data_IF_354904027260
#
_entry.id   IF_354904027260
#
_cell.length_a   1.000
_cell.length_b   1.000
_cell.length_c   1.000
_cell.angle_alpha   90.00
_cell.angle_beta   90.00
_cell.angle_gamma   90.00
#
_symmetry.space_group_name_H-M   'P 1'
#
loop_
_entity.id
_entity.type
_entity.pdbx_description
1 polymer ?
#
# COMPACT_ATOMS: atom_id res chain seq x y z
N UNK A 1 8.55 -9.43 -36.22
CA UNK A 1 8.11 -9.54 -34.90
C UNK A 1 8.16 -8.42 -33.79
N UNK A 2 8.07 -7.39 -34.21
CA UNK A 2 8.74 -5.73 -33.85
C UNK A 2 7.92 -4.95 -33.68
N UNK A 3 6.15 -4.70 -33.38
CA UNK A 3 5.28 -3.60 -32.97
C UNK A 3 4.48 -3.64 -31.85
N UNK A 4 4.02 -5.00 -32.23
CA UNK A 4 2.88 -5.19 -31.06
C UNK A 4 3.50 -5.43 -29.73
N UNK A 5 4.20 -6.19 -29.68
CA UNK A 5 5.21 -6.56 -27.92
C UNK A 5 5.46 -5.42 -27.64
N UNK A 6 5.47 -4.36 -28.16
CA UNK A 6 6.22 -3.01 -27.81
C UNK A 6 5.09 -2.23 -27.21
N UNK A 7 4.09 -1.78 -27.61
CA UNK A 7 2.74 -1.00 -27.12
C UNK A 7 2.22 -1.66 -25.76
N UNK A 8 2.51 -3.11 -25.85
CA UNK A 8 2.18 -4.04 -24.64
C UNK A 8 2.79 -3.93 -23.31
N UNK A 9 4.51 -3.82 -23.44
CA UNK A 9 4.96 -3.58 -22.04
C UNK A 9 4.54 -2.11 -21.51
N UNK A 10 4.42 -0.94 -22.09
CA UNK A 10 3.75 0.42 -21.52
C UNK A 10 2.49 0.43 -21.27
N UNK A 11 1.49 -0.11 -22.11
CA UNK A 11 -0.01 -0.40 -21.69
C UNK A 11 0.02 -1.34 -20.77
N UNK A 12 0.59 -2.15 -20.58
CA UNK A 12 0.64 -3.32 -19.51
C UNK A 12 1.34 -2.34 -18.37
N UNK A 13 1.92 -0.99 -18.04
CA UNK A 13 2.05 -0.34 -16.71
C UNK A 13 0.63 0.16 -16.17
N UNK A 14 0.03 0.72 -17.52
CA UNK A 14 -1.40 1.56 -17.43
C UNK A 14 -2.55 0.63 -16.71
N UNK A 15 -2.48 -0.34 -17.41
CA UNK A 15 -3.08 -1.45 -17.02
C UNK A 15 -3.21 -2.03 -16.21
N UNK A 16 -1.79 -2.51 -15.26
CA UNK A 16 -1.34 -3.18 -14.28
C UNK A 16 -2.35 -1.99 -13.45
N UNK A 17 -1.53 -0.83 -13.37
CA UNK A 17 -2.36 0.43 -12.35
C UNK A 17 -4.01 0.25 -11.92
N UNK A 18 -4.42 0.50 -13.02
CA UNK A 18 -5.63 0.02 -12.90
C UNK A 18 -6.41 -1.09 -12.30
N UNK A 19 -5.87 -2.40 -13.11
CA UNK A 19 -6.61 -3.57 -11.95
C UNK A 19 -6.17 -3.45 -10.74
N UNK A 20 -4.66 -3.07 -10.24
CA UNK A 20 -4.79 -3.00 -8.77
C UNK A 20 -5.61 -1.89 -7.51
N UNK A 21 -5.52 -0.62 -8.68
CA UNK A 21 -6.82 -0.37 -8.26
C UNK A 21 -8.02 -0.72 -7.73
N UNK A 22 -8.50 -1.00 -9.10
CA UNK A 22 -9.92 -1.51 -9.14
C UNK A 22 -9.82 -3.30 -7.87
N UNK A 23 -8.68 -3.74 -7.19
CA UNK A 23 -8.62 -4.82 -6.23
C UNK A 23 -8.51 -4.09 -5.01
N UNK A 24 -7.48 -2.87 -4.72
CA UNK A 24 -7.66 -2.46 -4.04
C UNK A 24 -8.88 -2.01 -3.01
N UNK A 25 -9.70 -1.31 -4.53
CA UNK A 25 -11.29 -0.84 -3.81
C UNK A 25 -12.30 -1.83 -3.57
N UNK A 26 -12.18 -3.23 -4.22
CA UNK A 26 -12.81 -4.38 -3.64
C UNK A 26 -12.37 -4.82 -2.46
N UNK A 27 -10.83 -4.61 -1.98
CA UNK A 27 -9.88 -5.31 -0.86
C UNK A 27 -10.82 -3.95 0.58
N UNK A 28 -11.19 -2.81 0.17
CA UNK A 28 -11.38 -1.79 1.17
C UNK A 28 -12.84 -1.65 1.43
N UNK A 29 -13.47 -2.26 0.01
CA UNK A 29 -15.28 -2.84 0.12
C UNK A 29 -15.20 -3.90 1.47
N UNK A 30 -14.36 -5.14 0.91
CA UNK A 30 -14.34 -6.38 2.13
C UNK A 30 -13.69 -5.87 3.41
N UNK A 31 -12.93 -4.88 3.68
CA UNK A 31 -12.65 -4.22 5.18
C UNK A 31 -13.53 -3.53 5.75
N UNK A 32 -14.69 -2.82 4.91
CA UNK A 32 -15.74 -2.22 5.66
C UNK A 32 -16.68 -2.74 6.21
N UNK A 33 -16.95 -3.96 5.03
CA UNK A 33 -18.04 -4.71 5.36
C UNK A 33 -17.64 -5.67 6.43
N UNK A 34 -16.59 -6.66 6.51
CA UNK A 34 -16.36 -7.51 7.73
C UNK A 34 -16.33 -6.15 8.81
N UNK A 35 -15.89 -5.06 9.23
CA UNK A 35 -15.90 -4.26 10.51
C UNK A 35 -17.43 -3.75 10.76
N UNK A 36 -18.26 -3.79 9.88
CA UNK A 36 -19.30 -3.40 10.06
C UNK A 36 -20.33 -4.40 10.29
N UNK A 37 -19.91 -5.40 9.82
CA UNK A 37 -20.55 -6.85 10.23
C UNK A 37 -19.94 -7.65 11.00
N UNK A 38 -18.77 -6.98 11.60
CA UNK A 38 -17.91 -7.82 12.87
C UNK A 38 -18.92 -8.81 13.62
N UNK A 39 -19.76 -8.73 14.32
CA UNK A 39 -20.91 -9.42 15.62
C UNK A 39 -21.06 -10.62 14.92
N UNK A 40 -21.33 -10.34 13.61
CA UNK A 40 -21.62 -11.90 12.75
C UNK A 40 -20.78 -12.95 12.97
N UNK A 41 -19.33 -12.58 13.21
CA UNK A 41 -18.62 -13.60 13.01
C UNK A 41 -17.66 -14.27 14.41
N UNK A 42 -18.19 -13.40 15.49
CA UNK A 42 -18.40 -13.66 17.31
C UNK A 42 -19.21 -14.61 17.46
N UNK A 43 -18.82 -15.34 17.80
CA UNK A 43 -19.33 -17.07 18.45
C UNK A 43 -19.00 -17.07 20.22
N UNK A 44 -20.42 -17.57 20.61
CA UNK A 44 -20.32 -17.54 22.06
C UNK A 44 -20.23 -19.14 22.55
N UNK A 45 -19.35 -19.71 23.37
CA UNK A 45 -19.34 -20.85 24.21
C UNK A 45 -19.60 -20.48 25.40
N UNK A 46 -19.97 -21.85 26.14
CA UNK A 46 -20.31 -21.43 27.58
C UNK A 46 -18.94 -22.21 28.12
N UNK A 47 -18.35 -21.64 29.14
CA UNK A 47 -17.64 -21.50 30.04
C UNK A 47 -17.86 -21.70 31.62
N UNK A 48 -17.43 -22.82 32.51
CA UNK A 48 -17.61 -22.82 33.89
C UNK A 48 -16.18 -21.79 34.68
N UNK A 49 -17.04 -20.84 35.41
CA UNK A 49 -15.98 -19.80 35.83
C UNK A 49 -16.60 -19.96 37.78
N UNK A 50 -15.49 -19.96 38.53
CA UNK A 50 -16.01 -19.75 39.98
C UNK A 50 -16.34 -18.29 40.35
N UNK A 51 -17.13 -18.50 40.96
CA UNK A 51 -17.87 -16.73 40.98
C UNK A 51 -18.15 -17.18 42.90
N UNK A 52 -17.43 -15.90 43.41
CA UNK A 52 -17.61 -16.07 44.64
C UNK A 52 -18.38 -14.35 44.82
N UNK A 53 -19.46 -14.55 45.80
CA UNK A 53 -19.91 -13.49 46.70
C UNK A 53 -19.61 -12.61 47.76
N UNK A 54 -18.61 -13.77 48.41
CA UNK A 54 -17.75 -12.63 49.70
C UNK A 54 -18.39 -13.64 51.03
N UNK A 55 -19.63 -14.31 50.98
CA UNK A 55 -19.62 -14.69 52.17
C UNK A 55 -20.23 -16.64 51.94
N UNK A 56 -19.79 -17.15 51.37
CA UNK A 56 -20.25 -19.24 50.97
C UNK A 56 -18.89 -19.51 50.47
N UNK A 57 -18.68 -20.70 49.97
CA UNK A 57 -17.89 -21.30 49.06
C UNK A 57 -18.26 -21.17 47.43
N UNK A 58 -16.89 -20.73 46.75
CA UNK A 58 -17.00 -20.28 45.60
C UNK A 58 -18.18 -21.28 44.90
N UNK A 59 -19.35 -20.75 43.99
CA UNK A 59 -20.31 -21.33 43.05
C UNK A 59 -19.73 -21.36 41.69
N UNK A 60 -19.78 -22.91 41.37
CA UNK A 60 -19.56 -22.67 39.69
C UNK A 60 -20.71 -22.48 38.55
N UNK A 61 -20.33 -21.48 38.14
CA UNK A 61 -21.53 -20.90 37.10
C UNK A 61 -21.25 -20.86 35.65
N UNK A 62 -21.96 -21.25 34.36
CA UNK A 62 -21.78 -21.19 33.29
C UNK A 62 -21.76 -19.82 32.76
N UNK A 63 -20.60 -19.20 32.37
CA UNK A 63 -20.65 -17.72 31.44
C UNK A 63 -20.91 -18.18 30.30
N UNK A 64 -21.12 -16.76 29.42
CA UNK A 64 -20.97 -17.05 27.62
C UNK A 64 -19.64 -16.75 27.63
N UNK A 65 -18.56 -16.90 27.27
CA UNK A 65 -17.33 -16.12 26.61
C UNK A 65 -17.89 -16.40 25.02
N UNK A 66 -17.22 -15.38 24.36
CA UNK A 66 -17.38 -14.01 23.31
C UNK A 66 -16.07 -14.40 22.25
N UNK A 67 -16.25 -15.31 21.50
CA UNK A 67 -14.45 -15.69 20.37
C UNK A 67 -14.97 -15.12 18.62
N UNK A 68 -13.39 -15.18 18.85
CA UNK A 68 -13.34 -15.23 16.92
C UNK A 68 -12.41 -16.44 16.86
N UNK A 69 -12.87 -17.79 15.97
CA UNK A 69 -11.90 -18.43 15.65
C UNK A 69 -10.95 -18.79 17.19
N UNK A 70 -11.50 -19.43 18.10
CA UNK A 70 -10.94 -19.17 19.25
C UNK A 70 -10.21 -18.55 19.94
N UNK A 71 -10.08 -17.30 19.85
CA UNK A 71 -9.56 -16.02 20.60
C UNK A 71 -10.72 -15.55 21.28
N UNK A 72 -10.63 -15.56 22.54
CA UNK A 72 -11.62 -14.91 23.84
C UNK A 72 -11.43 -13.95 23.65
N UNK A 73 -12.44 -13.12 23.96
CA UNK A 73 -13.12 -11.89 24.30
C UNK A 73 -12.33 -11.29 25.85
N UNK A 74 -11.96 -12.30 26.28
CA UNK A 74 -11.40 -12.60 28.12
C UNK A 74 -9.90 -12.04 27.95
N UNK A 75 -9.05 -12.92 27.15
CA UNK A 75 -7.36 -12.51 27.07
C UNK A 75 -7.62 -11.25 26.32
N UNK A 76 -8.57 -10.69 24.92
CA UNK A 76 -7.99 -9.65 23.98
C UNK A 76 -9.35 -9.05 23.68
N UNK A 77 -8.98 -7.48 23.53
CA UNK A 77 -9.93 -7.10 22.76
C UNK A 77 -10.03 -7.21 21.54
N UNK A 78 -10.89 -8.10 21.41
CA UNK A 78 -11.16 -8.85 20.33
C UNK A 78 -11.55 -7.62 18.96
N UNK A 79 -12.76 -7.14 19.42
CA UNK A 79 -13.27 -6.11 18.66
C UNK A 79 -12.12 -5.11 17.93
N UNK A 80 -11.36 -4.35 18.93
CA UNK A 80 -10.34 -3.40 18.83
C UNK A 80 -9.11 -3.88 17.16
N UNK A 81 -9.07 -5.06 17.90
CA UNK A 81 -7.75 -5.85 16.97
C UNK A 81 -8.37 -6.19 15.53
N UNK A 82 -9.59 -6.79 15.80
CA UNK A 82 -10.00 -6.98 13.99
C UNK A 82 -10.57 -5.70 13.70
N UNK A 83 -11.22 -4.74 14.17
CA UNK A 83 -11.72 -3.86 13.53
C UNK A 83 -10.80 -2.48 13.45
N UNK A 84 -10.03 -2.16 13.97
CA UNK A 84 -9.18 -1.22 14.30
C UNK A 84 -7.96 -1.36 13.97
N UNK A 85 -7.19 -2.57 14.09
CA UNK A 85 -5.65 -2.95 14.60
C UNK A 85 -5.38 -3.57 12.63
N UNK A 86 -6.26 -4.96 12.45
CA UNK A 86 -5.91 -5.76 11.68
C UNK A 86 -6.40 -4.96 10.05
N UNK A 87 -7.20 -4.02 10.21
CA UNK A 87 -7.15 -3.45 8.02
C UNK A 87 -6.45 -2.13 8.49
N UNK A 88 -5.64 -1.72 9.51
CA UNK A 88 -4.07 -1.21 9.00
C UNK A 88 -3.09 -2.11 8.15
N UNK A 89 -2.73 -3.50 8.74
CA UNK A 89 -2.01 -4.40 8.03
C UNK A 89 -2.55 -4.64 6.59
N UNK A 90 -4.04 -4.73 6.63
CA UNK A 90 -4.08 -4.85 5.47
C UNK A 90 -3.92 -4.20 4.67
N UNK A 91 -4.72 -2.94 4.66
CA UNK A 91 -4.05 -1.44 3.75
C UNK A 91 -2.18 -0.96 3.86
N UNK A 92 -1.54 -1.24 4.30
CA UNK A 92 -0.22 -1.35 4.41
C UNK A 92 0.27 -2.64 3.43
N UNK A 93 -0.50 -3.16 3.35
CA UNK A 93 0.33 -4.96 2.14
C UNK A 93 -0.46 -4.09 0.23
N UNK A 94 -1.77 -3.37 0.80
CA UNK A 94 -1.99 -3.24 -0.19
C UNK A 94 -1.23 -1.97 -0.62
N UNK A 95 -0.93 -0.62 -0.56
CA UNK A 95 0.46 0.04 -0.51
C UNK A 95 1.53 -0.55 -0.74
N UNK A 96 2.27 -1.64 -0.44
CA UNK A 96 3.32 -2.34 -0.36
C UNK A 96 3.12 -3.16 -1.99
N UNK A 97 1.99 -3.61 -2.27
CA UNK A 97 1.64 -4.31 -3.55
C UNK A 97 2.19 -3.57 -4.66
N UNK A 98 0.65 -2.21 -4.34
CA UNK A 98 0.52 -0.77 -5.20
C UNK A 98 2.39 -0.40 -5.80
N UNK A 99 3.30 -0.48 -4.77
CA UNK A 99 4.19 0.20 -5.22
C UNK A 99 5.07 -0.83 -6.11
N UNK A 100 5.48 -1.84 -5.57
CA UNK A 100 6.19 -2.90 -5.82
C UNK A 100 5.57 -3.16 -7.06
N UNK A 101 4.50 -3.65 -7.59
CA UNK A 101 3.79 -3.59 -9.00
C UNK A 101 4.56 -2.29 -9.58
N UNK A 102 4.28 -1.38 -9.67
CA UNK A 102 4.41 -0.28 -10.19
C UNK A 102 5.84 0.24 -10.45
N UNK A 103 7.19 -0.52 -9.80
CA UNK A 103 8.50 -0.32 -9.60
C UNK A 103 8.92 -1.11 -10.33
N UNK A 104 8.34 -2.43 -10.41
CA UNK A 104 8.49 -3.69 -11.54
C UNK A 104 8.24 -3.13 -12.85
N UNK A 105 7.46 -2.99 -13.32
CA UNK A 105 6.60 -2.35 -14.20
C UNK A 105 7.39 -1.33 -15.04
N UNK A 106 7.60 0.03 -14.01
CA UNK A 106 8.36 0.69 -14.79
C UNK A 106 10.03 0.49 -14.89
N UNK A 107 10.29 -0.86 -14.20
CA UNK A 107 11.72 -0.80 -14.57
C UNK A 107 11.90 -2.27 -15.83
N UNK A 108 10.75 -2.84 -16.14
CA UNK A 108 10.63 -3.41 -17.21
C UNK A 108 10.48 -2.68 -18.57
N UNK A 109 9.85 -1.69 -18.70
CA UNK A 109 9.84 -0.18 -19.49
C UNK A 109 11.17 -0.35 -19.51
N UNK A 110 11.89 0.24 -18.67
CA UNK A 110 13.27 0.97 -18.70
C UNK A 110 14.19 -0.45 -19.36
N UNK A 111 14.69 -1.66 -19.04
CA UNK A 111 14.92 -2.98 -19.43
C UNK A 111 14.69 -2.69 -20.89
N UNK A 112 13.53 -2.68 -21.23
CA UNK A 112 12.99 -2.88 -22.39
C UNK A 112 13.71 -1.49 -23.59
N UNK A 113 14.19 -0.40 -23.00
CA UNK A 113 14.28 0.46 -23.85
C UNK A 113 15.90 0.11 -24.02
N UNK A 114 16.53 0.07 -23.19
CA UNK A 114 18.02 -0.53 -23.11
C UNK A 114 17.94 -1.60 -24.32
N UNK A 115 17.20 -2.36 -24.07
CA UNK A 115 17.22 -3.90 -25.36
C UNK A 115 17.00 -2.92 -26.64
N UNK A 116 16.40 -2.01 -27.04
CA UNK A 116 16.08 -1.76 -27.81
C UNK A 116 17.20 -1.12 -28.85
N UNK A 117 18.40 -0.03 -27.83
CA UNK A 117 19.10 0.64 -27.89
C UNK A 117 20.84 -0.22 -27.80
N UNK A 118 20.55 -1.70 -27.54
CA UNK A 118 22.05 -2.68 -27.50
C UNK A 118 22.77 -1.40 -26.33
N UNK A 119 21.80 -1.06 -25.15
CA UNK A 119 22.61 -0.40 -24.00
C UNK A 119 22.31 -1.65 -22.89
N UNK A 120 23.07 -0.71 -21.51
CA UNK A 120 22.87 -1.57 -20.94
C UNK A 120 22.23 -0.28 -19.44
N UNK A 121 21.12 -0.58 -18.30
CA UNK A 121 20.95 0.70 -17.21
C UNK A 121 22.03 1.03 -16.39
N UNK A 122 22.63 2.56 -16.30
CA UNK A 122 23.46 2.65 -14.95
C UNK A 122 23.55 1.94 -13.66
N UNK A 123 24.59 1.93 -12.85
CA UNK A 123 24.80 1.54 -11.86
C UNK A 123 23.88 3.05 -10.91
N UNK A 124 22.89 2.33 -10.02
CA UNK A 124 22.40 3.19 -8.95
C UNK A 124 23.63 3.65 -8.26
N UNK A 125 23.38 5.11 -8.01
CA UNK A 125 23.99 5.89 -6.48
C UNK A 125 23.75 5.65 -5.41
N UNK A 126 24.54 5.50 -4.29
CA UNK A 126 24.93 4.82 -3.24
C UNK A 126 23.44 5.26 -2.48
N UNK A 127 22.53 6.48 -2.49
CA UNK A 127 21.49 7.26 -2.05
C UNK A 127 20.23 7.65 -3.03
N UNK A 128 20.48 6.24 -3.62
CA UNK A 128 19.60 6.97 -4.78
C UNK A 128 18.24 5.92 -4.87
N UNK A 129 17.23 6.05 -4.93
CA UNK A 129 15.92 5.39 -4.93
C UNK A 129 15.93 4.01 -6.12
N UNK A 130 15.49 3.29 -6.29
CA UNK A 130 15.04 2.57 -7.58
C UNK A 130 14.56 3.25 -8.59
N UNK A 131 13.27 3.65 -7.79
CA UNK A 131 11.98 4.64 -8.26
C UNK A 131 13.08 5.77 -9.38
N UNK A 132 13.74 6.64 -8.62
CA UNK A 132 14.65 7.52 -9.14
C UNK A 132 15.60 7.59 -10.15
N UNK A 133 16.48 6.21 -9.60
CA UNK A 133 16.74 5.80 -10.78
C UNK A 133 15.99 5.46 -12.21
N UNK A 134 14.90 4.86 -12.04
CA UNK A 134 13.91 4.06 -13.04
C UNK A 134 13.73 5.78 -13.94
N UNK A 135 13.58 6.74 -13.16
CA UNK A 135 12.58 8.23 -13.63
C UNK A 135 14.30 8.77 -14.38
N UNK A 136 15.17 8.74 -13.38
CA UNK A 136 16.59 9.53 -14.23
C UNK A 136 16.76 8.67 -16.17
N UNK A 137 16.65 7.17 -15.92
CA UNK A 137 16.45 6.40 -17.40
C UNK A 137 15.75 6.81 -18.18
N UNK A 138 14.71 6.95 -17.76
CA UNK A 138 13.55 7.36 -18.56
C UNK A 138 13.94 8.83 -19.48
N UNK A 139 14.19 9.65 -18.02
CA UNK A 139 14.57 10.98 -18.90
C UNK A 139 15.72 10.58 -19.97
N UNK A 140 17.11 9.87 -19.79
CA UNK A 140 17.78 10.05 -20.83
C UNK A 140 17.42 8.94 -22.06
N UNK A 141 15.97 8.27 -21.59
CA UNK A 141 15.60 7.58 -23.20
C UNK A 141 14.60 8.94 -24.06
N UNK A 142 14.71 10.21 -23.50
CA UNK A 142 13.95 11.11 -23.50
C UNK A 142 12.92 12.10 -23.00
N UNK A 143 12.12 10.69 -22.13
CA UNK A 143 10.69 11.13 -21.83
C UNK A 143 10.98 12.50 -20.46
N UNK A 144 10.29 13.67 -21.06
CA UNK A 144 10.29 15.01 -20.61
C UNK A 144 9.61 14.79 -19.50
N UNK A 145 10.62 15.24 -18.05
CA UNK A 145 9.16 15.44 -17.04
C UNK A 145 9.02 17.01 -16.04
N UNK A 146 10.07 17.71 -17.13
CA UNK A 146 10.08 19.34 -16.33
C UNK A 146 8.74 19.63 -16.02
N UNK A 147 7.51 19.04 -16.41
CA UNK A 147 6.41 20.15 -16.23
C UNK A 147 5.65 19.91 -14.76
N UNK A 148 5.88 20.98 -14.19
CA UNK A 148 5.84 21.78 -12.92
C UNK A 148 4.64 20.32 -11.91
N UNK A 149 3.57 19.95 -12.86
CA UNK A 149 2.36 19.14 -11.98
C UNK A 149 3.40 17.77 -12.02
N UNK A 150 4.20 17.02 -13.52
CA UNK A 150 4.68 15.98 -13.14
C UNK A 150 5.94 15.94 -11.95
N UNK A 151 6.98 16.92 -11.95
CA UNK A 151 8.04 17.21 -11.04
C UNK A 151 7.22 16.85 -9.73
N UNK A 152 5.84 17.72 -9.23
CA UNK A 152 4.94 17.46 -8.05
C UNK A 152 4.97 16.29 -7.96
N UNK A 153 4.64 15.39 -8.72
CA UNK A 153 3.52 13.92 -8.65
C UNK A 153 5.13 13.31 -8.16
N UNK A 154 6.13 13.04 -9.00
CA UNK A 154 7.65 12.26 -8.97
C UNK A 154 8.00 12.37 -7.49
N UNK A 155 8.24 13.59 -6.87
CA UNK A 155 8.30 13.90 -5.55
C UNK A 155 7.46 13.34 -4.69
N UNK A 156 6.26 13.46 -5.22
CA UNK A 156 5.33 12.82 -3.78
C UNK A 156 5.24 11.71 -3.68
N UNK A 157 5.57 10.74 -4.77
CA UNK A 157 6.12 9.40 -4.79
C UNK A 157 7.17 9.25 -4.22
N UNK A 158 8.38 9.70 -4.89
CA UNK A 158 9.32 9.38 -3.93
C UNK A 158 9.95 9.93 -2.89
N UNK A 159 9.52 11.04 -2.57
CA UNK A 159 9.70 11.46 -1.11
C UNK A 159 8.50 11.72 0.18
N UNK A 160 7.60 10.90 -0.31
CA UNK A 160 6.61 10.96 0.53
C UNK A 160 5.88 9.51 0.74
N UNK A 161 5.55 9.23 -0.22
CA UNK A 161 5.00 7.63 -0.87
C UNK A 161 6.08 6.57 0.18
N UNK A 162 6.91 6.86 -0.85
CA UNK A 162 8.47 5.75 -0.49
C UNK A 162 8.74 5.62 0.94
N UNK A 163 8.82 6.23 1.60
CA UNK A 163 9.39 6.48 2.47
C UNK A 163 7.83 6.18 3.76
N UNK A 164 6.80 6.57 3.44
CA UNK A 164 5.68 5.59 4.60
C UNK A 164 5.63 4.07 4.15
N UNK A 165 5.54 3.67 2.94
CA UNK A 165 6.06 2.15 2.95
C UNK A 165 7.54 1.84 2.78
N UNK A 166 8.10 2.29 3.20
CA UNK A 166 9.37 1.99 3.54
C UNK A 166 9.54 1.67 4.89
N UNK A 167 9.14 2.57 5.77
CA UNK A 167 8.71 2.68 7.47
C UNK A 167 8.01 1.00 7.86
N UNK A 168 6.86 0.67 6.85
CA UNK A 168 6.35 -0.57 6.72
C UNK A 168 7.21 -1.92 6.49
N UNK A 169 8.12 -1.66 5.64
CA UNK A 169 9.13 -2.55 5.09
C UNK A 169 9.72 -2.64 6.20
N UNK A 170 10.55 -2.16 6.86
CA UNK A 170 11.45 -1.92 7.54
C UNK A 170 11.37 -2.09 9.42
N UNK A 171 10.04 -1.04 9.40
CA UNK A 171 10.40 -0.93 10.93
C UNK A 171 8.75 -1.41 11.51
N UNK A 172 7.98 -1.97 10.96
CA UNK A 172 7.01 -2.78 11.36
C UNK A 172 5.74 -1.38 11.69
N UNK A 173 6.14 -0.61 10.68
CA UNK A 173 5.23 0.69 10.53
C UNK A 173 4.98 1.24 11.72
N UNK A 174 6.17 1.29 12.54
CA UNK A 174 6.01 2.57 13.49
C UNK A 174 7.00 3.46 13.53
N UNK A 175 6.09 4.79 13.45
CA UNK A 175 6.62 6.19 13.35
C UNK A 175 7.63 6.55 13.89
N UNK A 176 8.97 5.97 14.05
CA UNK A 176 9.71 6.42 15.02
C UNK A 176 10.63 8.07 14.62
N UNK A 177 11.02 7.78 13.31
CA UNK A 177 11.86 8.94 12.52
C UNK A 177 10.61 10.23 12.86
N UNK A 178 11.76 11.34 13.18
CA UNK A 178 11.17 12.67 12.66
C UNK A 178 10.48 12.94 11.61
N UNK A 179 11.26 12.76 10.50
CA UNK A 179 10.69 12.70 8.83
C UNK A 179 9.53 11.77 8.59
N UNK A 180 9.18 10.90 9.24
CA UNK A 180 8.31 10.08 9.29
C UNK A 180 6.63 10.86 9.65
N UNK A 181 7.10 11.41 11.05
CA UNK A 181 5.98 12.16 11.64
C UNK A 181 5.85 13.56 11.11
N UNK A 182 6.55 14.12 10.57
CA UNK A 182 6.72 15.48 9.49
C UNK A 182 5.90 15.15 8.51
N UNK A 183 5.50 13.88 7.74
CA UNK A 183 4.77 13.64 6.77
C UNK A 183 3.72 13.18 7.06
N UNK A 184 3.22 12.35 8.40
CA UNK A 184 2.00 12.37 8.83
C UNK A 184 1.09 13.84 9.35
N UNK A 185 1.95 14.36 9.26
CA UNK A 185 1.57 16.03 10.49
C UNK A 185 0.98 16.74 8.85
N UNK A 186 1.57 16.31 7.66
CA UNK A 186 1.04 17.26 6.58
C UNK A 186 0.01 16.56 5.97
N UNK A 187 -0.13 15.11 6.12
CA UNK A 187 -1.29 14.75 5.28
C UNK A 187 -2.40 14.68 6.00
N UNK A 188 -3.82 14.42 5.35
CA UNK A 188 -4.92 14.67 5.88
C UNK A 188 -5.18 13.50 5.82
N UNK A 189 -4.49 12.47 5.51
CA UNK A 189 -4.42 10.80 5.03
C UNK A 189 -4.11 9.80 5.93
N UNK A 190 -3.17 10.21 6.34
CA UNK A 190 -1.97 9.69 7.33
C UNK A 190 -2.41 10.00 8.79
N UNK A 191 -2.18 8.52 9.36
CA UNK A 191 -2.78 8.93 11.42
C UNK A 191 -1.89 8.21 11.67
N UNK A 192 -2.18 7.94 13.24
CA UNK A 192 -1.64 7.14 14.05
C UNK A 192 -1.90 6.37 14.75
N UNK A 193 -2.67 5.34 14.40
CA UNK A 193 -3.16 4.43 15.67
C UNK A 193 -2.24 3.51 16.08
N UNK A 194 -2.54 2.61 17.41
CA UNK A 194 -1.89 1.37 18.49
C UNK A 194 -0.25 1.64 17.89
N UNK A 195 0.38 3.40 17.86
CA UNK A 195 1.67 3.10 17.39
C UNK A 195 1.93 3.12 16.31
N UNK A 196 1.32 2.24 15.57
CA UNK A 196 1.67 2.38 13.78
C UNK A 196 0.77 3.52 13.12
N UNK A 197 2.00 3.51 12.08
CA UNK A 197 1.25 4.58 10.40
C UNK A 197 -0.04 3.70 10.13
N UNK A 198 -0.91 4.90 10.32
CA UNK A 198 -2.23 3.94 9.70
C UNK A 198 -2.27 4.83 8.24
N UNK A 199 -2.57 4.18 7.43
CA UNK A 199 -2.99 4.68 6.06
C UNK A 199 -4.43 4.43 5.51
N UNK A 200 -5.31 5.83 5.00
CA UNK A 200 -6.68 5.83 4.86
C UNK A 200 -6.80 4.98 3.23
N UNK A 201 -8.15 4.81 3.04
CA UNK A 201 -8.21 4.27 2.30
C UNK A 201 -8.19 5.51 0.70
N UNK A 202 -8.23 6.51 1.37
CA UNK A 202 -7.75 7.69 0.61
C UNK A 202 -6.82 8.23 0.49
N UNK A 203 -5.89 7.67 1.03
CA UNK A 203 -4.25 7.65 0.73
C UNK A 203 -4.05 6.93 -0.22
N UNK A 204 -4.49 5.87 -0.38
CA UNK A 204 -4.53 4.48 -1.37
C UNK A 204 -4.62 4.88 -2.78
N UNK A 205 -5.59 5.40 -2.38
CA UNK A 205 -6.49 6.02 -3.87
C UNK A 205 -5.51 7.39 -4.48
N UNK A 206 -5.55 8.20 -3.79
CA UNK A 206 -4.39 8.52 -4.39
C UNK A 206 -3.03 8.71 -4.43
N UNK A 207 -2.33 7.88 -4.23
CA UNK A 207 -0.94 6.98 -4.33
C UNK A 207 -1.11 6.70 -5.67
N UNK A 208 -2.46 5.66 -5.67
CA UNK A 208 -2.73 5.03 -7.10
C UNK A 208 -2.89 6.08 -8.54
N UNK A 209 -3.51 7.09 -8.14
CA UNK A 209 -3.67 8.08 -9.04
C UNK A 209 -2.59 8.84 -9.53
N UNK A 210 -1.49 9.64 -8.58
CA UNK A 210 -0.39 9.79 -8.56
C UNK A 210 0.40 8.68 -9.90
N UNK A 211 0.31 7.33 -9.45
CA UNK A 211 0.91 6.68 -10.19
C UNK A 211 0.52 6.49 -11.80
N UNK A 212 -0.78 6.53 -11.47
CA UNK A 212 -1.55 6.26 -12.80
C UNK A 212 -1.41 7.53 -13.93
N UNK A 213 -1.46 8.57 -13.81
CA UNK A 213 -0.86 9.94 -14.25
C UNK A 213 0.29 10.10 -14.66
N UNK A 214 1.80 9.34 -13.90
CA UNK A 214 3.34 9.10 -13.90
C UNK A 214 3.09 8.13 -14.87
N UNK A 215 2.16 7.05 -15.00
CA UNK A 215 1.97 5.53 -16.13
C UNK A 215 1.22 6.50 -17.35
N UNK A 216 0.43 7.61 -17.69
CA UNK A 216 0.01 8.09 -18.67
C UNK A 216 0.75 8.89 -19.49
N UNK A 217 1.75 9.87 -18.54
CA UNK A 217 2.24 10.40 -19.29
C UNK A 217 3.63 9.82 -20.20
N UNK A 218 3.96 8.63 -19.39
CA UNK A 218 5.38 7.60 -20.12
C UNK A 218 4.73 6.91 -21.19
N UNK A 219 3.58 6.48 -21.48
CA UNK A 219 2.88 6.01 -22.51
C UNK A 219 2.50 7.17 -23.48
N UNK A 220 2.38 8.28 -23.21
CA UNK A 220 2.07 9.28 -24.20
C UNK A 220 3.54 9.90 -25.16
N UNK A 221 4.36 10.12 -24.23
CA UNK A 221 5.95 10.71 -24.67
C UNK A 221 6.47 9.42 -25.50
N UNK A 222 6.38 8.13 -24.89
CA UNK A 222 6.84 6.82 -25.93
C UNK A 222 6.04 6.91 -26.80
N UNK A 223 4.61 6.77 -26.95
CA UNK A 223 4.04 7.09 -28.18
C UNK A 223 3.97 7.92 -29.41
N UNK A 224 4.19 9.30 -28.69
CA UNK A 224 4.48 10.29 -29.79
C UNK A 224 5.70 10.22 -30.69
N UNK A 225 6.64 9.68 -30.00
CA UNK A 225 8.26 9.66 -30.25
C UNK A 225 8.40 8.29 -31.27
N UNK A 226 7.61 7.31 -31.47
CA UNK A 226 7.42 6.44 -32.68
C UNK A 226 6.21 6.62 -33.57
N UNK A 227 5.84 7.83 -33.41
CA UNK A 227 4.90 8.25 -34.98
C UNK A 227 5.59 9.46 -35.70
N UNK A 228 6.37 9.77 -34.95
CA UNK A 228 7.56 10.54 -35.85
C UNK A 228 8.74 9.74 -36.30
#
# INVERSE_FOLDING_TARGET
MKGEEKYFVIQALSEEIAFLQSFLSQQERQIHDYCENFEKYVEEVEAEQFYWLGSGEPEMIMVPIRHVDGIMESDYDIKGVFTEILPIYQRQSMLITLWARFEVKLKDIVSYLHSERSTKPRKKAKNESVFAQNISELTHFGIDFSGKDLLSVIDSLDNIVRPIRNCWVHDGGIAETTKIKSLIEKSKNLSVTDGLVNVSSAYLYEVGSLMSLLASHIYHEIGIRRKC
#
